data_IF_667434330118
#
_entry.id   IF_667434330118
#
_cell.length_a   1.000
_cell.length_b   1.000
_cell.length_c   1.000
_cell.angle_alpha   90.00
_cell.angle_beta   90.00
_cell.angle_gamma   90.00
#
_symmetry.space_group_name_H-M   'P 1'
#
loop_
_entity.id
_entity.type
_entity.pdbx_description
1 polymer ?
#
# COMPACT_ATOMS: atom_id res chain seq x y z
N UNK A 1 -9.24 33.53 -13.72
CA UNK A 1 -9.02 32.57 -13.00
C UNK A 1 -8.94 31.71 -13.28
N UNK A 2 -7.97 30.73 -13.43
CA UNK A 2 -7.59 28.93 -12.96
C UNK A 2 -6.92 28.70 -11.58
N UNK A 3 -7.87 27.99 -10.79
CA UNK A 3 -7.31 27.36 -9.95
C UNK A 3 -7.29 25.79 -10.71
N UNK A 4 -5.21 25.84 -10.91
CA UNK A 4 -5.47 24.31 -10.75
C UNK A 4 -4.86 23.89 -9.56
N UNK A 5 -5.18 23.14 -9.16
CA UNK A 5 -5.15 22.46 -7.49
C UNK A 5 -3.93 21.62 -8.24
N UNK A 6 -2.72 21.84 -6.73
CA UNK A 6 -1.08 21.02 -7.23
C UNK A 6 -1.57 19.65 -7.38
N UNK A 7 -0.79 18.87 -8.44
CA UNK A 7 -1.14 18.09 -9.27
C UNK A 7 -1.03 16.65 -7.46
N UNK A 8 -2.00 16.60 -6.77
CA UNK A 8 -2.48 15.53 -6.08
C UNK A 8 -3.47 14.49 -7.24
N UNK A 9 -2.26 14.03 -8.14
CA UNK A 9 -2.18 12.92 -8.24
C UNK A 9 -2.83 12.21 -7.35
N UNK A 10 -3.89 11.12 -7.01
CA UNK A 10 -4.30 10.25 -5.90
C UNK A 10 -3.45 8.94 -6.05
N UNK A 11 -2.20 9.55 -5.97
CA UNK A 11 -1.37 8.23 -6.25
C UNK A 11 -1.39 7.71 -4.81
N UNK A 12 -1.68 6.23 -5.01
CA UNK A 12 -1.82 5.14 -3.84
C UNK A 12 -0.39 4.90 -3.88
N UNK A 13 0.15 4.83 -2.53
CA UNK A 13 1.04 3.80 -1.88
C UNK A 13 0.54 2.59 -0.94
N UNK A 14 0.85 1.32 -1.44
CA UNK A 14 1.04 -0.20 -1.00
C UNK A 14 1.78 -0.45 0.09
N UNK A 15 1.88 -0.88 1.34
CA UNK A 15 2.81 -1.36 1.91
C UNK A 15 2.45 -3.02 2.80
N UNK A 16 3.68 -3.31 2.96
CA UNK A 16 3.20 -5.14 3.50
C UNK A 16 4.22 -5.23 4.71
N UNK A 17 3.67 -5.15 6.05
CA UNK A 17 4.34 -4.75 7.04
C UNK A 17 4.16 -6.76 7.76
N UNK A 18 5.45 -7.24 8.42
CA UNK A 18 4.90 -7.90 9.33
C UNK A 18 4.39 -8.21 10.80
N UNK A 19 3.85 -8.63 11.85
CA UNK A 19 3.41 -8.32 13.16
C UNK A 19 4.41 -7.92 14.02
N UNK A 20 6.05 -7.67 13.52
CA UNK A 20 6.83 -6.83 14.07
C UNK A 20 7.33 -6.03 13.50
N UNK A 21 6.19 -5.45 12.59
CA UNK A 21 6.43 -4.14 11.98
C UNK A 21 7.94 -4.14 10.87
N UNK A 22 8.55 -5.23 10.27
CA UNK A 22 9.36 -5.10 9.71
C UNK A 22 8.73 -4.75 7.95
N UNK A 23 9.24 -4.23 6.98
CA UNK A 23 8.31 -4.10 6.27
C UNK A 23 9.03 -4.89 5.28
N UNK A 24 8.64 -5.40 4.08
CA UNK A 24 8.38 -6.90 2.97
C UNK A 24 8.32 -6.22 1.93
N UNK A 25 7.50 -5.01 1.55
CA UNK A 25 6.85 -4.81 -0.06
C UNK A 25 7.08 -3.43 -0.19
N UNK A 26 6.65 -2.48 -1.09
CA UNK A 26 6.31 -1.30 -0.84
C UNK A 26 5.94 -1.49 -2.19
N UNK A 27 4.71 -0.31 -2.74
CA UNK A 27 4.41 0.06 -4.41
C UNK A 27 3.76 1.29 -4.20
N UNK A 28 4.33 2.83 -5.23
CA UNK A 28 3.96 3.64 -4.76
C UNK A 28 3.28 3.91 -6.33
N UNK A 29 2.51 5.17 -6.44
CA UNK A 29 1.81 5.88 -7.60
C UNK A 29 0.86 4.65 -8.23
N UNK A 30 0.20 4.42 -7.09
CA UNK A 30 -1.13 3.67 -7.84
C UNK A 30 -2.49 4.38 -8.40
N UNK A 31 -2.43 4.15 -9.56
CA UNK A 31 -3.83 5.52 -9.75
C UNK A 31 -5.12 5.01 -10.13
N UNK A 32 -5.36 3.73 -9.84
CA UNK A 32 -6.87 3.14 -9.76
C UNK A 32 -6.52 2.00 -9.21
N UNK A 33 -5.98 0.94 -9.87
CA UNK A 33 -5.81 -0.40 -8.69
C UNK A 33 -4.83 -0.93 -8.55
N UNK A 34 -4.34 -1.57 -7.44
CA UNK A 34 -3.06 -1.69 -7.00
C UNK A 34 -2.71 -3.06 -6.82
N UNK A 35 -1.98 -3.97 -7.75
CA UNK A 35 -1.56 -5.07 -7.58
C UNK A 35 0.31 -5.63 -6.64
N UNK A 36 -0.23 -5.96 -5.46
CA UNK A 36 0.64 -5.98 -4.92
C UNK A 36 1.22 -7.75 -4.78
N UNK A 37 2.31 -7.91 -5.65
CA UNK A 37 2.81 -9.49 -5.76
C UNK A 37 3.68 -9.84 -4.53
N UNK A 38 3.01 -10.85 -4.16
CA UNK A 38 3.47 -11.06 -3.06
C UNK A 38 4.20 -13.03 -3.04
N UNK A 39 4.69 -13.27 -4.51
CA UNK A 39 5.24 -14.57 -4.38
C UNK A 39 6.62 -14.48 -3.67
N UNK A 40 7.38 -13.64 -3.30
CA UNK A 40 8.26 -14.23 -2.86
C UNK A 40 8.34 -13.73 -0.62
N UNK A 41 7.05 -13.85 -0.58
CA UNK A 41 6.70 -13.43 0.82
C UNK A 41 6.19 -14.40 1.46
N UNK A 42 6.56 -15.12 2.59
CA UNK A 42 6.40 -16.40 3.18
C UNK A 42 5.20 -16.49 4.28
N UNK A 43 4.43 -17.75 3.39
CA UNK A 43 2.84 -17.47 4.50
C UNK A 43 3.16 -17.10 6.06
N UNK A 44 1.88 -16.19 6.03
CA UNK A 44 2.02 -15.73 7.28
C UNK A 44 0.71 -14.97 7.79
N UNK A 45 0.50 -14.56 8.61
CA UNK A 45 -0.26 -13.18 9.29
C UNK A 45 0.57 -11.68 8.61
N UNK A 46 -0.05 -10.66 8.36
CA UNK A 46 0.75 -9.32 7.71
C UNK A 46 -0.18 -8.24 7.95
N UNK A 47 0.50 -7.01 8.02
CA UNK A 47 -0.05 -5.55 8.08
C UNK A 47 -0.21 -5.28 6.31
N UNK A 48 -1.28 -4.78 5.72
CA UNK A 48 -1.09 -4.36 4.99
C UNK A 48 -1.53 -3.04 4.79
N UNK A 49 -1.03 -1.78 4.62
CA UNK A 49 -0.97 -0.41 4.73
C UNK A 49 -1.00 0.08 3.49
N UNK A 50 -2.57 0.98 3.68
CA UNK A 50 -2.46 2.30 2.77
C UNK A 50 -2.32 3.86 2.81
N UNK A 51 -2.04 4.41 1.73
CA UNK A 51 -1.93 5.72 2.36
C UNK A 51 -2.17 6.22 0.55
N UNK A 52 -2.78 7.34 0.73
CA UNK A 52 -3.33 7.63 -0.22
C UNK A 52 -3.30 9.80 0.42
N UNK A 53 -2.15 10.66 -0.11
CA UNK A 53 -1.71 11.51 0.63
C UNK A 53 -1.67 11.85 2.01
N UNK A 54 -1.82 12.11 2.72
CA UNK A 54 -1.61 12.19 4.25
C UNK A 54 -2.61 11.45 5.18
N UNK A 55 -3.71 10.54 4.31
CA UNK A 55 -4.23 9.32 5.03
C UNK A 55 -3.82 7.98 4.79
N UNK A 56 -4.10 7.35 5.96
CA UNK A 56 -3.87 5.90 5.58
C UNK A 56 -4.49 5.14 6.34
N UNK A 57 -4.93 3.41 6.50
CA UNK A 57 -5.74 2.77 6.59
C UNK A 57 -4.62 1.51 6.60
N UNK A 58 -5.26 0.32 7.55
CA UNK A 58 -4.32 -0.74 7.82
C UNK A 58 -5.51 -1.62 8.02
N UNK A 59 -5.09 -2.91 7.44
CA UNK A 59 -5.77 -4.43 7.67
C UNK A 59 -5.00 -5.44 7.64
N UNK A 60 -5.36 -6.30 8.35
CA UNK A 60 -4.56 -7.78 8.25
C UNK A 60 -5.18 -8.59 7.39
N UNK A 61 -3.89 -8.94 6.88
CA UNK A 61 -4.15 -10.62 5.54
C UNK A 61 -2.98 -11.48 5.61
N UNK A 62 -3.91 -12.81 5.31
CA UNK A 62 -3.00 -13.88 5.47
C UNK A 62 -2.91 -14.19 3.91
N UNK A 63 -1.11 -14.71 3.96
CA UNK A 63 -0.80 -15.05 3.02
C UNK A 63 -0.89 -16.56 3.14
N UNK A 64 -1.23 -17.42 2.31
CA UNK A 64 -1.58 -18.66 2.02
C UNK A 64 -0.57 -18.75 0.63
N UNK A 65 -0.40 -20.17 0.47
CA UNK A 65 0.68 -20.82 -0.69
C UNK A 65 0.25 -22.01 -1.43
#
# INVERSE_FOLDING_TARGET
>A
MHYILPHDSNKWQLELYNLVGQKFLSEKAIENEGTLNVNNVPAGIYQLRYFEGSYSRSTLISIIH
#
